data_IF_015462358005
#
_entry.id   IF_015462358005
#
_cell.length_a   1.000
_cell.length_b   1.000
_cell.length_c   1.000
_cell.angle_alpha   90.00
_cell.angle_beta   90.00
_cell.angle_gamma   90.00
#
_symmetry.space_group_name_H-M   'P 1'
#
loop_
_entity.id
_entity.type
_entity.pdbx_description
1 polymer ?
#
# COMPACT_ATOMS: atom_id res chain seq x y z
N UNK A 1 -1.02 -20.16 3.69
CA UNK A 1 -1.97 -19.42 4.00
C UNK A 1 -2.50 -18.76 3.21
N UNK A 2 -4.13 -18.96 3.57
CA UNK A 2 -5.31 -18.68 2.16
C UNK A 2 -5.66 -17.38 1.65
N UNK A 3 -4.86 -16.86 0.85
CA UNK A 3 -5.06 -15.41 0.40
C UNK A 3 -6.96 -15.32 0.39
N UNK A 4 -7.28 -14.66 0.98
CA UNK A 4 -9.18 -14.84 1.58
C UNK A 4 -9.27 -13.64 0.13
N UNK A 5 -9.32 -14.23 -0.89
CA UNK A 5 -10.09 -13.34 -2.19
C UNK A 5 -11.42 -12.83 -1.42
N UNK A 6 -11.07 -11.33 -1.78
CA UNK A 6 -12.52 -10.52 -1.43
C UNK A 6 -13.78 -11.20 -2.57
N UNK A 7 -15.28 -11.36 -1.63
CA UNK A 7 -16.18 -11.07 -2.42
C UNK A 7 -16.20 -10.49 -3.41
N UNK A 8 -17.22 -11.12 -4.92
CA UNK A 8 -17.52 -9.96 -5.68
C UNK A 8 -18.05 -8.98 -5.37
N UNK A 9 -19.66 -9.31 -4.43
CA UNK A 9 -20.02 -7.96 -3.95
C UNK A 9 -19.43 -7.03 -3.51
N UNK A 10 -18.30 -7.50 -2.10
CA UNK A 10 -16.98 -6.73 -1.93
C UNK A 10 -16.17 -5.76 -2.84
N UNK A 11 -15.84 -6.08 -3.91
CA UNK A 11 -15.01 -5.71 -5.08
C UNK A 11 -16.53 -4.74 -5.72
N UNK A 12 -17.33 -4.98 -5.74
CA UNK A 12 -18.40 -3.85 -6.44
C UNK A 12 -18.42 -2.63 -5.30
N UNK A 13 -18.77 -2.69 -4.12
CA UNK A 13 -18.80 -2.18 -3.08
C UNK A 13 -17.49 -0.90 -3.32
N UNK A 14 -16.28 -1.66 -3.62
CA UNK A 14 -14.80 -0.71 -3.32
C UNK A 14 -15.19 -0.01 -4.76
N UNK A 15 -15.66 -0.18 -5.74
CA UNK A 15 -15.59 0.06 -6.94
C UNK A 15 -16.58 1.37 -7.24
N UNK A 16 -17.82 1.18 -6.48
CA UNK A 16 -18.82 2.29 -6.45
C UNK A 16 -18.08 3.20 -5.02
N UNK A 17 -17.70 2.91 -4.44
CA UNK A 17 -16.50 4.23 -3.60
C UNK A 17 -15.49 4.71 -4.34
N UNK A 18 -14.95 3.99 -5.44
CA UNK A 18 -13.83 4.86 -6.02
C UNK A 18 -14.61 5.58 -7.14
N UNK A 19 -15.79 4.99 -7.39
CA UNK A 19 -16.44 6.17 -8.28
C UNK A 19 -16.88 7.67 -7.63
N UNK A 20 -17.38 7.31 -6.39
CA UNK A 20 -17.55 8.66 -5.71
C UNK A 20 -16.37 9.29 -5.65
N UNK A 21 -15.81 8.72 -4.98
CA UNK A 21 -14.02 9.76 -4.92
C UNK A 21 -13.81 10.15 -6.37
N UNK A 22 -14.03 9.90 -7.22
CA UNK A 22 -13.47 10.00 -8.73
C UNK A 22 -14.41 11.12 -8.72
N UNK A 23 -15.86 11.55 -8.70
CA UNK A 23 -16.81 12.50 -8.61
C UNK A 23 -16.29 13.65 -7.88
N UNK A 24 -15.89 13.48 -6.48
CA UNK A 24 -15.38 14.22 -5.55
C UNK A 24 -14.20 15.26 -5.95
N UNK A 25 -13.11 14.19 -6.48
CA UNK A 25 -11.51 14.85 -7.20
C UNK A 25 -12.10 15.44 -8.29
N UNK A 26 -13.42 15.07 -9.09
CA UNK A 26 -13.40 15.93 -10.16
C UNK A 26 -13.42 17.88 -9.76
N UNK A 27 -14.64 17.74 -8.84
CA UNK A 27 -15.29 18.82 -8.50
C UNK A 27 -14.14 19.75 -7.52
N UNK A 28 -13.02 18.98 -6.93
CA UNK A 28 -11.97 19.71 -5.96
C UNK A 28 -11.32 19.98 -7.15
N UNK A 29 -10.59 19.44 -8.09
CA UNK A 29 -9.89 19.70 -9.00
C UNK A 29 -10.17 20.84 -10.39
N UNK A 30 -11.31 20.97 -10.62
CA UNK A 30 -12.07 21.68 -11.06
C UNK A 30 -13.28 22.48 -10.33
N UNK A 31 -13.41 22.76 -9.51
CA UNK A 31 -14.25 23.70 -8.43
C UNK A 31 -15.15 24.51 -9.88
N UNK A 32 -14.56 24.85 -10.43
CA UNK A 32 -16.07 25.96 -12.05
C UNK A 32 -15.99 24.89 -13.08
N UNK A 33 -15.74 23.82 -12.89
CA UNK A 33 -15.22 23.19 -13.91
C UNK A 33 -13.91 22.97 -14.56
N UNK A 34 -13.96 22.00 -15.31
CA UNK A 34 -12.64 22.06 -16.80
C UNK A 34 -13.36 23.39 -17.82
N UNK A 35 -12.09 24.40 -17.92
CA UNK A 35 -12.04 25.49 -19.13
C UNK A 35 -11.97 24.42 -20.32
N UNK A 36 -12.75 24.83 -21.31
CA UNK A 36 -12.84 24.44 -22.71
C UNK A 36 -11.61 24.28 -23.45
N UNK A 37 -10.74 25.06 -23.08
CA UNK A 37 -9.00 24.65 -23.08
C UNK A 37 -8.39 22.96 -23.17
N UNK A 38 -9.17 22.62 -21.62
CA UNK A 38 -8.61 21.63 -21.51
C UNK A 38 -8.78 20.45 -22.00
N UNK A 39 -7.66 19.30 -22.65
CA UNK A 39 -7.85 18.54 -23.23
C UNK A 39 -8.23 17.12 -22.71
N UNK A 40 -8.63 16.25 -23.07
CA UNK A 40 -9.33 14.90 -22.07
C UNK A 40 -7.87 14.37 -21.62
N UNK A 41 -6.56 14.39 -22.20
CA UNK A 41 -5.56 14.70 -22.16
C UNK A 41 -5.35 15.05 -20.73
N UNK A 42 -5.02 16.47 -20.73
CA UNK A 42 -5.45 17.00 -19.53
C UNK A 42 -5.93 16.90 -18.15
N UNK A 43 -7.05 16.23 -18.69
CA UNK A 43 -8.01 15.75 -17.17
C UNK A 43 -7.98 14.28 -17.06
N UNK A 44 -7.09 13.43 -17.77
CA UNK A 44 -7.02 12.18 -17.32
C UNK A 44 -5.38 11.85 -16.51
N UNK A 45 -4.59 13.19 -16.80
CA UNK A 45 -3.28 13.51 -15.88
C UNK A 45 -3.88 13.75 -14.48
N UNK A 46 -4.33 14.78 -14.74
CA UNK A 46 -4.96 14.99 -13.09
C UNK A 46 -5.89 13.32 -12.40
N UNK A 47 -6.52 13.01 -12.92
CA UNK A 47 -7.01 11.67 -12.49
C UNK A 47 -6.02 10.51 -12.29
N UNK A 48 -5.00 10.33 -12.69
CA UNK A 48 -4.00 9.48 -13.18
C UNK A 48 -2.80 9.69 -11.49
N UNK A 49 -2.77 10.63 -11.39
CA UNK A 49 -1.90 11.47 -10.33
C UNK A 49 -2.52 11.27 -9.32
N UNK A 50 -4.04 11.48 -8.85
CA UNK A 50 -4.55 10.93 -7.78
C UNK A 50 -4.90 9.50 -7.73
N UNK A 51 -5.04 8.96 -9.09
CA UNK A 51 -4.93 7.07 -8.98
C UNK A 51 -3.89 6.82 -8.29
N UNK A 52 -2.71 7.23 -8.83
CA UNK A 52 -1.50 6.25 -7.99
C UNK A 52 -1.13 6.57 -6.80
N UNK A 53 -1.92 8.29 -5.96
CA UNK A 53 -1.43 8.31 -4.67
C UNK A 53 -2.60 7.38 -3.87
N UNK A 54 -3.63 7.03 -4.29
CA UNK A 54 -4.59 6.53 -4.12
C UNK A 54 -4.47 4.92 -3.72
N UNK A 55 -3.61 4.71 -4.65
CA UNK A 55 -3.10 2.90 -4.80
C UNK A 55 -2.10 2.93 -3.70
N UNK A 56 -1.20 4.00 -4.20
CA UNK A 56 0.37 4.11 -2.80
C UNK A 56 -0.34 3.74 -1.75
N UNK A 57 -0.59 4.66 -0.77
CA UNK A 57 -1.71 5.18 0.21
C UNK A 57 -2.47 3.87 0.78
N UNK A 58 -3.52 3.02 -0.51
CA UNK A 58 -3.80 1.82 0.13
C UNK A 58 -2.99 0.94 0.68
N UNK A 59 -1.72 0.58 -0.34
CA UNK A 59 -0.92 -0.25 -0.22
C UNK A 59 -0.02 -0.42 1.05
N UNK A 60 0.25 0.99 1.34
CA UNK A 60 0.95 1.25 2.02
C UNK A 60 0.22 1.27 3.45
N UNK A 61 -0.75 1.26 3.81
CA UNK A 61 -1.80 1.44 5.03
C UNK A 61 -2.11 -0.42 4.86
N UNK A 62 -2.58 -0.97 4.43
CA UNK A 62 -2.50 -2.62 4.57
C UNK A 62 -1.54 -3.22 4.67
N UNK A 63 -0.46 -2.71 3.95
CA UNK A 63 0.94 -3.48 4.62
C UNK A 63 1.47 -2.90 5.63
N UNK A 64 1.49 -2.08 6.31
CA UNK A 64 1.67 -1.38 7.41
C UNK A 64 0.57 -2.01 8.57
N UNK A 65 -0.37 -2.00 8.35
CA UNK A 65 -1.61 -3.07 9.26
C UNK A 65 -0.89 -4.50 9.41
N UNK A 66 -0.46 -5.09 8.22
CA UNK A 66 -0.30 -6.49 8.06
C UNK A 66 1.34 -6.56 8.85
N UNK A 67 2.17 -5.37 9.09
CA UNK A 67 3.91 -5.39 9.53
C UNK A 67 3.34 -5.33 10.94
N UNK A 68 2.65 -4.50 11.59
CA UNK A 68 2.01 -4.14 12.79
C UNK A 68 1.74 -5.36 13.41
N UNK A 69 1.05 -6.68 12.80
CA UNK A 69 0.67 -7.64 13.54
C UNK A 69 1.81 -8.43 13.83
N UNK A 70 3.19 -8.29 13.34
CA UNK A 70 4.53 -8.91 13.95
C UNK A 70 4.42 -8.05 15.02
N UNK A 71 4.89 -8.76 16.55
CA UNK A 71 5.40 -8.51 17.34
C UNK A 71 6.86 -7.46 17.57
N UNK A 72 7.25 -7.36 18.88
CA UNK A 72 8.68 -6.66 18.65
C UNK A 72 9.83 -8.10 18.65
N UNK A 73 9.78 -8.82 18.20
CA UNK A 73 10.51 -10.43 18.67
C UNK A 73 9.99 -11.17 17.42
N UNK A 74 10.67 -12.09 17.11
CA UNK A 74 10.32 -13.04 15.89
C UNK A 74 11.79 -14.06 15.83
N UNK A 75 10.99 -15.30 15.87
CA UNK A 75 12.53 -16.57 15.80
C UNK A 75 12.86 -16.88 14.32
N UNK A 76 14.51 -16.72 14.51
CA UNK A 76 15.74 -17.01 13.74
C UNK A 76 14.75 -18.21 12.96
N UNK A 77 14.15 -18.32 11.62
CA UNK A 77 14.12 -19.17 10.67
C UNK A 77 15.04 -20.57 10.38
N UNK A 78 16.53 -20.02 10.25
CA UNK A 78 17.56 -20.90 10.56
C UNK A 78 18.12 -21.89 11.93
N UNK A 79 18.14 -20.95 13.21
CA UNK A 79 18.05 -21.17 14.46
C UNK A 79 17.54 -21.20 15.69
N UNK A 80 16.08 -20.79 15.10
CA UNK A 80 15.05 -20.59 16.23
C UNK A 80 15.54 -20.08 17.65
N UNK A 81 16.61 -19.16 17.58
CA UNK A 81 16.67 -18.06 18.41
C UNK A 81 15.40 -16.70 18.23
N UNK A 82 14.91 -16.25 19.09
CA UNK A 82 13.86 -15.35 19.37
C UNK A 82 15.08 -14.04 19.39
N UNK A 83 14.97 -13.22 17.89
CA UNK A 83 15.26 -12.15 17.28
C UNK A 83 14.65 -10.81 17.61
N UNK A 84 15.03 -9.49 18.15
CA UNK A 84 13.97 -8.53 17.85
C UNK A 84 13.78 -7.99 16.54
N UNK A 85 12.95 -7.37 16.56
CA UNK A 85 12.72 -6.48 15.33
C UNK A 85 12.73 -5.22 15.19
N UNK A 86 13.17 -4.66 13.60
CA UNK A 86 13.29 -3.70 13.68
C UNK A 86 12.54 -3.10 12.56
N UNK A 87 11.74 -2.12 12.71
CA UNK A 87 11.28 -1.16 11.48
C UNK A 87 12.03 -0.28 10.35
N UNK A 88 11.95 -0.99 9.27
CA UNK A 88 13.06 -0.21 8.21
C UNK A 88 11.75 -0.18 7.25
N UNK A 89 12.39 1.49 7.01
CA UNK A 89 11.00 2.13 6.10
C UNK A 89 11.63 1.69 4.41
N UNK A 90 10.87 1.37 3.93
CA UNK A 90 11.62 1.56 1.91
C UNK A 90 10.46 1.60 0.71
N UNK A 91 10.81 2.11 0.08
CA UNK A 91 10.21 2.58 -1.41
C UNK A 91 10.35 1.50 -2.13
N UNK A 92 8.89 0.92 -2.64
CA UNK A 92 8.92 -0.13 -3.21
C UNK A 92 7.83 0.45 -4.24
N UNK A 93 8.33 -0.18 -5.89
CA UNK A 93 7.30 0.23 -6.89
C UNK A 93 6.29 -0.85 -6.87
N UNK A 94 4.67 -0.13 -7.47
CA UNK A 94 3.88 -0.91 -7.40
C UNK A 94 3.46 -0.89 -8.60
N UNK A 95 1.96 -1.85 -9.10
CA UNK A 95 1.34 -1.23 -10.03
C UNK A 95 0.90 0.08 -10.78
N UNK A 96 0.02 0.66 -9.43
CA UNK A 96 -0.18 2.10 -9.49
C UNK A 96 1.28 3.35 -8.84
N UNK A 97 2.21 2.65 -8.96
CA UNK A 97 3.34 3.76 -8.63
C UNK A 97 4.16 3.01 -7.78
N UNK A 98 4.82 3.91 -6.58
CA UNK A 98 5.25 3.37 -5.53
C UNK A 98 4.26 3.46 -4.04
N UNK A 99 5.21 3.08 -3.00
CA UNK A 99 4.60 2.78 -1.66
C UNK A 99 5.73 2.79 -0.97
N UNK A 100 5.81 2.95 0.11
CA UNK A 100 6.38 3.18 1.32
C UNK A 100 6.49 1.86 2.42
N UNK A 101 6.97 1.17 2.12
CA UNK A 101 6.53 -0.20 3.29
C UNK A 101 7.29 -0.17 4.57
N UNK A 102 6.71 -0.07 5.59
CA UNK A 102 7.38 -0.50 6.90
C UNK A 102 7.69 -2.05 7.22
N UNK A 103 8.89 -2.37 6.84
CA UNK A 103 8.83 -3.85 6.79
C UNK A 103 9.97 -4.35 8.51
N UNK A 104 9.19 -5.33 9.34
CA UNK A 104 10.13 -6.06 10.30
C UNK A 104 11.21 -6.51 9.28
N UNK A 105 12.24 -6.47 9.91
CA UNK A 105 13.33 -7.30 9.90
C UNK A 105 13.93 -7.51 11.09
N UNK A 106 14.86 -8.74 11.11
CA UNK A 106 15.38 -9.21 12.34
C UNK A 106 16.72 -9.56 11.81
N UNK A 107 17.86 -9.29 12.57
CA UNK A 107 19.09 -9.67 12.65
C UNK A 107 19.42 -10.59 13.42
N UNK A 108 20.20 -11.84 12.76
CA UNK A 108 20.54 -13.01 13.86
C UNK A 108 21.53 -13.01 13.70
N UNK A 109 21.91 -12.62 15.06
CA UNK A 109 23.50 -12.46 15.55
C UNK A 109 24.43 -13.97 15.06
N UNK A 110 23.72 -15.00 15.68
CA UNK A 110 24.30 -16.52 15.46
C UNK A 110 24.55 -16.84 14.83
N UNK A 111 23.57 -16.83 13.28
CA UNK A 111 23.57 -17.39 11.80
C UNK A 111 24.36 -15.94 11.02
N UNK A 112 24.17 -14.62 11.47
CA UNK A 112 24.50 -13.69 11.05
C UNK A 112 24.27 -13.24 9.33
N UNK A 113 22.47 -13.19 9.70
CA UNK A 113 21.74 -12.88 8.80
C UNK A 113 20.44 -12.43 8.95
N UNK A 114 20.02 -11.62 8.11
CA UNK A 114 18.95 -11.05 8.25
C UNK A 114 17.77 -11.50 7.61
N UNK A 115 16.68 -11.50 8.18
CA UNK A 115 15.49 -11.80 7.63
C UNK A 115 14.16 -11.21 8.17
N UNK A 116 12.92 -11.56 7.31
CA UNK A 116 11.88 -10.95 7.35
C UNK A 116 10.68 -11.98 8.28
N UNK A 117 9.99 -11.94 9.30
CA UNK A 117 9.45 -12.97 9.75
C UNK A 117 8.31 -13.44 8.84
N UNK A 118 8.16 -14.29 9.34
CA UNK A 118 6.88 -15.37 8.66
C UNK A 118 5.80 -15.63 9.53
N UNK A 119 4.87 -15.10 9.20
CA UNK A 119 3.20 -15.49 10.09
C UNK A 119 3.29 -17.21 10.09
#
# INVERSE_FOLDING_TARGET
MASKKLSERKIREIEEAARHWGKLLAREAFPEGPDLSLTLADMEEVAMRAARALVGSAVETAAGEQAASFGEAADCPTCGRSVPLERRSREVTIRGGTANLEEPIGHCSTCRRDFFPSA
#
